data_IF_138790330124
#
_entry.id   IF_138790330124
#
_cell.length_a   1.000
_cell.length_b   1.000
_cell.length_c   1.000
_cell.angle_alpha   90.00
_cell.angle_beta   90.00
_cell.angle_gamma   90.00
#
_symmetry.space_group_name_H-M   'P 1'
#
loop_
_entity.id
_entity.type
_entity.pdbx_description
1 polymer ?
#
# COMPACT_ATOMS: atom_id res chain seq x y z
N UNK A 1 64.80 -28.88 -16.26
CA UNK A 1 63.47 -28.52 -17.89
C UNK A 1 62.52 -28.66 -15.94
N UNK A 2 61.40 -27.92 -15.49
CA UNK A 2 60.82 -27.64 -14.75
C UNK A 2 59.78 -28.79 -14.01
N UNK A 3 59.63 -28.74 -12.66
CA UNK A 3 58.32 -29.71 -12.07
C UNK A 3 58.02 -28.66 -12.03
N UNK A 4 56.15 -29.12 -12.59
CA UNK A 4 54.85 -28.11 -11.83
C UNK A 4 54.35 -28.94 -10.59
N UNK A 5 54.49 -27.90 -9.72
CA UNK A 5 53.62 -28.54 -8.70
C UNK A 5 52.30 -28.07 -8.46
N UNK A 6 51.60 -28.26 -9.24
CA UNK A 6 50.09 -28.09 -8.85
C UNK A 6 49.25 -28.35 -7.77
N UNK A 7 48.98 -26.54 -6.87
CA UNK A 7 48.28 -26.76 -5.59
C UNK A 7 46.98 -26.36 -5.85
N UNK A 8 46.08 -27.37 -5.93
CA UNK A 8 44.98 -27.20 -5.68
C UNK A 8 44.09 -26.76 -4.39
N UNK A 9 44.13 -25.21 -4.52
CA UNK A 9 43.01 -24.25 -3.55
C UNK A 9 41.31 -24.61 -3.39
N UNK A 10 41.10 -25.42 -2.41
CA UNK A 10 39.64 -25.28 -2.29
C UNK A 10 39.09 -24.18 -1.50
N UNK A 11 38.21 -22.92 -2.17
CA UNK A 11 37.71 -21.74 -1.51
C UNK A 11 36.54 -22.42 -1.13
N UNK A 12 36.82 -22.75 0.30
CA UNK A 12 35.59 -23.06 0.89
C UNK A 12 34.83 -21.21 0.96
N UNK A 13 34.23 -20.77 0.37
CA UNK A 13 33.50 -19.41 0.97
C UNK A 13 32.12 -19.45 1.35
N UNK A 14 32.56 -19.85 2.97
CA UNK A 14 31.35 -19.62 3.81
C UNK A 14 31.56 -18.52 4.20
N UNK A 15 31.14 -17.72 4.07
CA UNK A 15 31.28 -16.27 4.44
C UNK A 15 30.35 -16.21 5.83
N UNK A 16 30.83 -16.06 6.99
CA UNK A 16 30.08 -15.65 8.41
C UNK A 16 29.25 -14.42 8.62
N UNK A 17 27.68 -14.86 8.76
CA UNK A 17 27.02 -14.07 8.51
C UNK A 17 27.42 -12.94 9.75
N UNK A 18 27.64 -11.68 9.44
CA UNK A 18 27.97 -10.35 10.36
C UNK A 18 26.53 -10.03 10.50
N UNK A 19 26.09 -11.05 11.94
CA UNK A 19 25.38 -10.86 12.49
C UNK A 19 25.13 -9.46 13.50
N UNK A 20 25.13 -8.26 12.78
CA UNK A 20 25.19 -6.87 13.52
C UNK A 20 25.21 -6.89 15.33
N UNK A 21 26.67 -6.83 15.99
CA UNK A 21 26.31 -7.22 16.92
C UNK A 21 25.66 -5.76 17.98
N UNK A 22 24.18 -6.22 18.02
CA UNK A 22 23.35 -5.38 18.74
C UNK A 22 23.72 -5.17 20.24
N UNK A 23 24.63 -4.09 20.87
CA UNK A 23 24.70 -3.64 22.25
C UNK A 23 23.09 -3.79 22.63
N UNK A 24 23.82 -4.49 23.88
CA UNK A 24 22.37 -4.00 25.17
C UNK A 24 21.99 -2.86 25.63
N UNK A 25 22.53 -1.74 24.84
CA UNK A 25 21.81 -0.50 25.02
C UNK A 25 20.85 0.08 23.53
N UNK A 26 21.22 -1.13 22.73
CA UNK A 26 19.94 -0.96 21.56
C UNK A 26 18.67 -0.88 21.93
N UNK A 27 18.13 0.29 21.57
CA UNK A 27 16.57 0.56 21.75
C UNK A 27 16.11 -0.08 21.01
N UNK A 28 14.12 -0.13 21.20
CA UNK A 28 13.53 -0.94 20.16
C UNK A 28 13.40 -0.65 18.98
N UNK A 29 13.23 0.99 18.75
CA UNK A 29 12.96 1.54 17.85
C UNK A 29 14.54 1.51 16.78
N UNK A 30 15.89 1.66 17.61
CA UNK A 30 16.95 1.60 16.38
C UNK A 30 16.99 -0.38 16.06
N UNK A 31 16.47 -1.48 16.92
CA UNK A 31 16.46 -2.87 16.23
C UNK A 31 15.69 -2.65 14.98
N UNK A 32 14.18 -2.31 14.97
CA UNK A 32 13.54 -1.96 13.54
C UNK A 32 14.31 -1.02 12.69
N UNK A 33 14.62 0.10 13.58
CA UNK A 33 15.41 0.97 12.03
C UNK A 33 16.31 -0.24 11.28
N UNK A 34 17.15 -0.47 12.23
CA UNK A 34 18.02 -1.58 11.39
C UNK A 34 17.97 -3.01 10.46
N UNK A 35 16.56 -3.51 10.95
CA UNK A 35 15.54 -4.55 10.35
C UNK A 35 15.15 -3.94 9.04
N UNK A 36 14.52 -2.61 9.30
CA UNK A 36 14.18 -2.13 7.94
C UNK A 36 15.38 -2.20 7.10
N UNK A 37 16.47 -1.19 7.35
CA UNK A 37 17.71 -1.07 6.36
C UNK A 37 18.17 -2.28 5.96
N UNK A 38 17.77 -3.54 6.73
CA UNK A 38 18.77 -4.95 5.90
C UNK A 38 17.75 -5.41 4.76
N UNK A 39 15.98 -5.18 5.74
CA UNK A 39 15.34 -5.42 4.34
C UNK A 39 14.95 -4.87 3.14
N UNK A 40 15.42 -3.77 2.97
CA UNK A 40 15.72 -2.64 1.93
C UNK A 40 17.06 -3.03 1.04
N UNK A 41 18.13 -3.44 1.99
CA UNK A 41 19.02 -4.26 1.56
C UNK A 41 19.43 -5.41 0.87
N UNK A 42 17.82 -6.19 0.70
CA UNK A 42 17.62 -7.46 -0.11
C UNK A 42 17.93 -8.67 0.76
N UNK A 43 18.70 -8.22 2.45
CA UNK A 43 18.96 -9.21 3.78
C UNK A 43 17.49 -9.35 4.43
N UNK A 44 17.04 -10.43 3.62
CA UNK A 44 15.40 -10.76 4.00
C UNK A 44 15.51 -11.84 5.06
N UNK A 45 16.52 -12.37 5.27
CA UNK A 45 16.54 -13.53 6.45
C UNK A 45 17.02 -12.80 7.70
N UNK A 46 17.96 -11.99 7.92
CA UNK A 46 18.48 -11.49 8.83
C UNK A 46 17.35 -10.11 9.16
N UNK A 47 17.04 -9.29 8.03
CA UNK A 47 16.13 -8.30 8.32
C UNK A 47 14.95 -8.62 9.28
N UNK A 48 14.30 -9.93 9.02
CA UNK A 48 12.88 -10.35 9.59
C UNK A 48 13.61 -10.94 10.77
N UNK A 49 14.22 -11.62 11.36
CA UNK A 49 14.85 -12.10 12.21
C UNK A 49 15.32 -11.29 13.50
N UNK A 50 15.72 -9.87 12.93
CA UNK A 50 16.26 -8.65 13.54
C UNK A 50 15.04 -7.97 14.36
N UNK A 51 13.96 -7.89 13.15
CA UNK A 51 12.50 -6.88 13.92
C UNK A 51 11.38 -8.44 14.24
N UNK A 52 11.82 -9.51 14.45
CA UNK A 52 10.97 -10.19 15.79
C UNK A 52 11.48 -10.08 16.80
N UNK A 53 13.08 -10.57 17.11
CA UNK A 53 13.99 -10.23 17.97
C UNK A 53 14.01 -8.57 18.52
N UNK A 54 13.59 -7.60 18.31
CA UNK A 54 12.91 -6.58 18.87
C UNK A 54 11.57 -6.38 19.27
N UNK A 55 10.96 -7.25 18.20
CA UNK A 55 9.28 -7.15 19.50
C UNK A 55 9.73 -8.10 20.63
N UNK A 56 10.29 -8.97 20.82
CA UNK A 56 10.74 -10.28 22.51
C UNK A 56 11.25 -9.04 23.15
N UNK A 57 11.65 -8.09 22.71
CA UNK A 57 11.96 -6.92 24.17
C UNK A 57 11.21 -5.91 24.05
N UNK A 58 9.96 -5.52 23.54
CA UNK A 58 9.45 -4.12 23.41
C UNK A 58 8.52 -4.78 24.92
N UNK A 59 8.44 -3.84 25.74
CA UNK A 59 7.90 -3.83 27.01
C UNK A 59 7.17 -2.41 27.15
N UNK A 60 7.19 -1.42 26.64
CA UNK A 60 6.25 -0.17 27.17
C UNK A 60 4.89 -0.21 25.96
N UNK A 61 4.08 0.86 25.90
CA UNK A 61 2.75 0.86 24.74
C UNK A 61 3.74 1.63 23.77
N UNK A 62 4.91 2.42 23.88
CA UNK A 62 5.22 3.69 23.10
C UNK A 62 6.12 2.33 22.24
N UNK A 63 6.79 1.31 22.58
CA UNK A 63 7.77 0.44 21.58
C UNK A 63 7.06 -0.41 21.08
N UNK A 64 5.73 -0.71 21.64
CA UNK A 64 4.38 -1.44 20.81
C UNK A 64 3.92 -1.23 19.57
N UNK A 65 3.70 0.69 19.74
CA UNK A 65 3.14 1.54 18.86
C UNK A 65 4.19 1.49 17.28
N UNK A 66 5.50 0.93 17.75
CA UNK A 66 6.26 0.76 16.67
C UNK A 66 5.66 -0.23 15.40
N UNK A 67 5.67 -1.34 16.13
CA UNK A 67 4.87 -2.45 15.32
C UNK A 67 3.38 -2.07 14.91
N UNK A 68 2.71 -1.57 15.76
CA UNK A 68 1.28 -0.77 15.35
C UNK A 68 1.04 -0.41 13.74
N UNK A 69 2.76 0.71 14.18
CA UNK A 69 2.27 1.64 12.72
C UNK A 69 2.80 0.81 11.57
N UNK A 70 3.54 -0.08 11.81
CA UNK A 70 3.90 -0.94 10.21
C UNK A 70 3.23 -2.03 10.01
N UNK A 71 2.10 -2.54 10.94
CA UNK A 71 0.74 -2.90 10.50
C UNK A 71 -0.36 -2.46 10.12
N UNK A 72 -0.45 -0.99 10.53
CA UNK A 72 -1.43 -0.21 10.44
C UNK A 72 -1.65 0.49 8.70
N UNK A 73 -0.58 -0.11 7.81
CA UNK A 73 -0.24 0.35 6.80
C UNK A 73 -1.47 -0.66 5.74
N UNK A 74 -1.58 -1.79 6.23
CA UNK A 74 -1.88 -2.98 5.42
C UNK A 74 -3.19 -3.96 6.50
N UNK A 75 -2.85 -3.70 7.39
CA UNK A 75 -3.27 -4.74 8.53
C UNK A 75 -5.12 -4.01 7.83
N UNK A 76 -6.08 -5.11 7.70
CA UNK A 76 -7.32 -5.19 7.50
C UNK A 76 -8.16 -4.53 9.33
N UNK A 77 -9.47 -4.16 9.15
CA UNK A 77 -9.82 -3.40 10.76
C UNK A 77 -9.99 -4.59 11.64
N UNK A 78 -10.26 -5.65 11.17
CA UNK A 78 -10.14 -6.96 11.78
C UNK A 78 -9.01 -7.37 12.47
N UNK A 79 -7.81 -7.23 11.13
CA UNK A 79 -6.67 -7.23 11.98
C UNK A 79 -6.23 -6.58 13.39
N UNK A 80 -6.66 -5.37 13.02
CA UNK A 80 -6.00 -3.93 13.67
C UNK A 80 -7.11 -4.38 15.16
N UNK A 81 -8.31 -4.91 15.12
CA UNK A 81 -8.84 -5.10 16.51
C UNK A 81 -8.49 -6.53 17.10
N UNK A 82 -7.85 -7.31 16.74
CA UNK A 82 -6.83 -8.45 17.38
C UNK A 82 -5.39 -7.93 17.99
N UNK A 83 -5.21 -7.17 17.47
CA UNK A 83 -3.76 -6.63 17.64
C UNK A 83 -4.23 -5.87 18.79
N UNK A 84 -4.93 -4.80 18.84
CA UNK A 84 -5.55 -4.23 19.85
C UNK A 84 -5.99 -5.12 21.38
N UNK A 85 -6.87 -6.50 20.98
CA UNK A 85 -6.93 -7.24 22.02
C UNK A 85 -5.84 -8.32 22.91
N UNK A 86 -4.65 -7.87 21.96
CA UNK A 86 -3.43 -8.88 22.58
C UNK A 86 -2.84 -8.12 23.80
N UNK A 87 -2.52 -8.82 24.71
CA UNK A 87 -2.34 -8.28 26.00
C UNK A 87 -1.02 -8.81 26.50
N UNK A 88 -0.48 -9.68 26.06
CA UNK A 88 0.84 -10.49 26.60
C UNK A 88 1.98 -9.89 25.39
N UNK A 89 3.01 -10.07 25.66
CA UNK A 89 4.22 -9.13 24.90
C UNK A 89 4.28 -10.52 23.84
N UNK A 90 4.48 -11.92 24.44
CA UNK A 90 4.62 -12.89 23.81
C UNK A 90 3.74 -13.41 22.69
N UNK A 91 1.82 -13.10 22.80
CA UNK A 91 1.11 -12.99 21.92
C UNK A 91 1.21 -11.94 20.85
N UNK A 92 2.05 -10.80 20.89
CA UNK A 92 2.11 -9.78 20.13
C UNK A 92 3.05 -10.06 19.28
N UNK A 93 4.04 -11.12 19.79
CA UNK A 93 5.11 -11.76 18.77
C UNK A 93 5.38 -12.38 17.78
N UNK A 94 3.95 -13.39 18.66
CA UNK A 94 3.15 -14.31 17.94
C UNK A 94 2.34 -13.78 17.14
N UNK A 95 1.53 -12.70 16.91
CA UNK A 95 0.78 -12.21 16.10
C UNK A 95 1.41 -11.65 15.14
N UNK A 96 2.43 -10.88 15.18
CA UNK A 96 3.70 -10.30 14.02
C UNK A 96 4.11 -11.29 13.21
N UNK A 97 4.51 -12.88 13.86
CA UNK A 97 5.17 -13.55 13.06
C UNK A 97 3.74 -14.22 12.00
N UNK A 98 2.87 -14.50 12.50
CA UNK A 98 1.79 -14.73 11.73
C UNK A 98 1.07 -13.86 10.85
N UNK A 99 0.77 -12.90 10.92
CA UNK A 99 1.30 -11.47 10.29
C UNK A 99 1.44 -11.68 9.25
N UNK A 100 3.15 -11.36 8.89
CA UNK A 100 3.87 -11.34 7.72
C UNK A 100 3.91 -12.86 7.03
N UNK A 101 3.76 -14.07 7.99
CA UNK A 101 4.12 -15.74 7.33
C UNK A 101 2.52 -15.60 6.32
N UNK A 102 1.39 -15.35 7.16
CA UNK A 102 -0.56 -15.57 6.54
C UNK A 102 0.49 -14.99 4.94
N UNK A 103 1.03 -13.83 4.94
CA UNK A 103 1.32 -12.95 3.57
C UNK A 103 2.50 -12.98 2.80
N UNK A 104 3.04 -13.67 3.18
CA UNK A 104 4.46 -14.45 2.15
C UNK A 104 4.13 -15.81 2.16
N UNK A 105 3.20 -16.45 2.62
CA UNK A 105 2.58 -17.60 1.81
C UNK A 105 1.43 -17.29 0.53
N UNK A 106 0.52 -15.89 1.12
CA UNK A 106 -0.30 -15.91 0.23
C UNK A 106 0.48 -15.02 -1.49
N UNK A 107 1.38 -14.74 -0.95
CA UNK A 107 2.15 -14.21 -2.27
C UNK A 107 2.95 -14.71 -2.81
N UNK A 108 3.57 -16.09 -2.16
CA UNK A 108 4.37 -16.71 -2.96
C UNK A 108 5.53 -16.51 -2.60
N UNK A 109 6.42 -15.89 -1.09
CA UNK A 109 7.44 -14.54 -0.90
C UNK A 109 7.99 -15.79 -0.11
N UNK A 110 9.54 -15.66 -0.09
CA UNK A 110 10.31 -15.92 0.93
C UNK A 110 10.10 -15.64 2.58
N UNK A 111 10.28 -16.23 3.52
CA UNK A 111 10.32 -15.21 4.44
C UNK A 111 10.95 -14.19 5.05
N UNK A 112 9.86 -13.06 5.20
CA UNK A 112 10.61 -12.13 5.38
C UNK A 112 9.82 -11.06 4.14
N UNK A 113 9.66 -11.55 3.14
CA UNK A 113 9.49 -11.41 1.64
C UNK A 113 8.68 -9.86 2.17
N UNK A 114 7.25 -10.17 2.00
CA UNK A 114 6.24 -9.04 2.52
C UNK A 114 6.46 -8.10 3.29
N UNK A 115 7.46 -8.21 4.36
CA UNK A 115 8.14 -7.29 5.21
C UNK A 115 8.72 -6.09 4.75
N UNK A 116 9.71 -6.56 3.64
CA UNK A 116 10.39 -6.25 2.53
C UNK A 116 9.70 -5.54 1.92
N UNK A 117 8.84 -5.87 0.87
CA UNK A 117 8.05 -5.22 -0.18
C UNK A 117 7.10 -4.29 0.63
N UNK A 118 7.05 -4.59 2.03
CA UNK A 118 5.94 -2.93 2.97
C UNK A 118 6.94 -2.07 3.17
N UNK A 119 8.39 -2.54 3.11
CA UNK A 119 9.00 -1.36 3.57
C UNK A 119 9.15 -0.70 2.09
N UNK A 120 9.32 -1.31 1.34
CA UNK A 120 9.89 -0.72 -0.11
C UNK A 120 8.86 0.29 -0.64
N UNK A 121 7.46 -0.38 -0.45
CA UNK A 121 6.25 0.29 -0.72
C UNK A 121 6.12 1.79 -0.19
N UNK A 122 6.29 1.16 0.99
CA UNK A 122 6.29 2.73 1.71
C UNK A 122 7.33 3.76 1.57
N UNK A 123 8.70 3.40 1.28
CA UNK A 123 9.59 4.46 1.36
C UNK A 123 9.35 4.95 -0.54
N UNK A 124 9.14 4.14 -1.32
CA UNK A 124 8.34 4.89 -2.77
C UNK A 124 7.27 5.58 -2.76
N UNK A 125 6.27 5.47 -1.62
CA UNK A 125 4.95 5.82 -1.26
C UNK A 125 5.31 7.48 -0.37
N UNK A 126 6.24 7.47 -0.08
CA UNK A 126 6.78 9.02 0.46
C UNK A 126 7.54 9.68 -0.27
N UNK A 127 7.85 9.16 -1.40
CA UNK A 127 8.64 10.28 -2.23
C UNK A 127 7.70 10.57 -3.15
N UNK A 128 6.57 9.07 -3.81
CA UNK A 128 5.55 9.70 -4.96
C UNK A 128 4.26 10.59 -4.56
N UNK A 129 3.94 10.35 -3.15
CA UNK A 129 2.67 10.45 -3.03
C UNK A 129 2.39 11.45 -1.67
N UNK A 130 3.52 11.69 -0.92
CA UNK A 130 3.59 12.50 0.14
C UNK A 130 2.81 13.82 0.19
N UNK A 131 1.37 14.21 0.76
CA UNK A 131 1.04 15.39 1.26
C UNK A 131 2.05 16.63 1.03
N UNK A 132 2.11 17.59 0.38
CA UNK A 132 2.94 18.49 0.32
C UNK A 132 1.99 19.93 0.86
N UNK A 133 2.44 20.68 1.75
CA UNK A 133 1.67 21.45 2.47
C UNK A 133 1.49 22.91 1.82
N UNK A 134 0.78 22.97 0.73
CA UNK A 134 0.35 23.99 -0.15
C UNK A 134 0.77 25.19 0.87
N UNK A 135 1.86 25.71 0.23
CA UNK A 135 2.44 27.28 0.90
C UNK A 135 1.27 28.55 0.24
N UNK A 136 -0.12 29.27 1.23
CA UNK A 136 -0.42 30.30 0.89
C UNK A 136 -1.92 29.53 0.11
N UNK A 137 -2.17 28.59 0.14
CA UNK A 137 -3.75 28.47 -0.61
C UNK A 137 -4.03 27.63 0.91
N UNK A 138 -5.26 28.23 1.38
CA UNK A 138 -6.18 28.16 2.58
C UNK A 138 -6.65 26.56 2.08
N UNK A 139 -5.64 25.66 3.00
CA UNK A 139 -6.77 24.12 3.50
C UNK A 139 -8.06 24.03 2.34
N UNK A 140 -8.00 23.41 1.01
CA UNK A 140 -9.18 23.58 0.36
C UNK A 140 -10.09 22.76 1.43
N UNK A 141 -11.07 23.40 1.95
CA UNK A 141 -11.64 22.56 3.39
C UNK A 141 -12.36 21.41 2.47
N UNK A 142 -11.74 20.17 3.18
CA UNK A 142 -11.68 19.08 2.66
C UNK A 142 -13.57 19.16 2.30
N UNK A 143 -13.59 18.92 1.12
CA UNK A 143 -14.80 19.19 0.42
C UNK A 143 -15.90 18.79 0.85
N UNK A 144 -16.66 19.84 2.25
CA UNK A 144 -17.69 19.05 3.08
C UNK A 144 -18.57 18.73 2.04
N UNK A 145 -18.99 17.62 2.01
CA UNK A 145 -19.87 16.73 0.94
C UNK A 145 -21.08 17.93 0.97
N UNK A 146 -21.22 18.52 -0.09
CA UNK A 146 -22.29 19.68 -0.09
C UNK A 146 -22.62 19.90 -1.41
N UNK A 147 -23.55 19.24 -1.54
CA UNK A 147 -24.83 20.04 -2.95
C UNK A 147 -24.39 19.89 -4.39
N UNK A 148 -25.02 18.49 -4.85
CA UNK A 148 -25.38 19.08 -6.28
C UNK A 148 -23.98 18.99 -7.52
N UNK A 149 -23.49 17.83 -7.63
CA UNK A 149 -23.09 17.54 -9.03
C UNK A 149 -23.40 16.17 -9.69
N UNK A 150 -24.52 15.97 -10.22
CA UNK A 150 -25.28 14.46 -10.84
C UNK A 150 -23.87 13.32 -11.18
N UNK A 151 -24.08 12.43 -10.44
CA UNK A 151 -23.93 10.83 -10.14
C UNK A 151 -22.45 11.15 -10.26
N UNK A 152 -21.38 11.88 -10.67
CA UNK A 152 -19.52 11.98 -10.92
C UNK A 152 -19.14 13.04 -10.20
N UNK A 153 -18.05 12.87 -9.96
CA UNK A 153 -17.45 13.50 -9.02
C UNK A 153 -17.78 13.87 -7.40
N UNK A 154 -18.06 13.18 -6.81
CA UNK A 154 -18.04 12.60 -5.38
C UNK A 154 -16.76 12.39 -4.67
N UNK A 155 -16.25 13.52 -3.85
CA UNK A 155 -15.22 13.64 -3.08
C UNK A 155 -14.75 12.15 -2.16
N UNK A 156 -14.68 11.56 -1.21
CA UNK A 156 -14.32 10.47 -0.88
C UNK A 156 -13.32 10.95 0.51
N UNK A 157 -13.55 12.22 1.07
CA UNK A 157 -12.85 12.62 2.17
C UNK A 157 -12.36 11.80 3.16
N UNK A 158 -11.46 11.90 4.22
CA UNK A 158 -11.08 11.52 5.45
C UNK A 158 -12.12 11.01 6.32
N UNK A 159 -13.08 11.31 6.28
CA UNK A 159 -14.20 11.13 7.10
C UNK A 159 -15.57 10.35 6.14
N UNK A 160 -15.06 9.87 5.08
CA UNK A 160 -15.92 8.97 4.36
C UNK A 160 -15.87 7.64 4.99
N UNK A 161 -17.17 6.83 5.48
CA UNK A 161 -17.05 5.62 5.94
C UNK A 161 -16.36 4.63 4.86
N UNK A 162 -16.34 4.61 4.03
CA UNK A 162 -15.41 4.04 2.50
C UNK A 162 -14.33 4.14 2.81
N UNK A 163 -13.86 4.96 3.76
CA UNK A 163 -12.15 5.51 4.05
C UNK A 163 -11.95 4.85 5.40
N UNK A 164 -11.00 3.86 5.26
CA UNK A 164 -10.69 3.39 7.33
C UNK A 164 -8.71 3.37 7.09
N UNK A 165 -8.66 4.86 7.64
CA UNK A 165 -7.90 5.35 7.58
C UNK A 165 -6.67 5.58 9.03
N UNK A 166 -5.99 4.76 9.08
CA UNK A 166 -5.39 4.77 10.40
C UNK A 166 -4.79 6.10 10.45
N UNK A 167 -5.07 7.11 11.62
CA UNK A 167 -4.15 8.45 11.51
C UNK A 167 -3.08 8.82 10.75
N UNK A 168 -1.79 7.54 11.13
CA UNK A 168 0.00 7.55 10.35
C UNK A 168 -0.40 7.82 8.57
N UNK A 169 -1.05 7.27 7.86
CA UNK A 169 -1.32 7.46 6.45
C UNK A 169 -2.06 9.01 6.20
N UNK A 170 -1.81 9.76 7.41
CA UNK A 170 -2.24 11.45 6.72
C UNK A 170 -1.46 11.69 6.08
N UNK A 171 0.15 11.59 6.03
CA UNK A 171 0.96 11.37 5.45
C UNK A 171 1.20 11.50 3.88
N UNK A 172 0.38 11.08 3.40
CA UNK A 172 -0.13 10.86 2.16
C UNK A 172 -1.14 11.04 1.40
N UNK A 173 -1.26 11.13 0.26
CA UNK A 173 -2.43 11.33 -0.66
C UNK A 173 -2.71 9.57 -0.61
N UNK A 174 -4.50 9.65 -1.36
CA UNK A 174 -5.24 8.37 -1.10
C UNK A 174 -4.69 7.48 -2.40
N UNK A 175 -3.33 7.92 -3.29
CA UNK A 175 -3.40 7.29 -4.18
C UNK A 175 -1.97 6.50 -3.34
N UNK A 176 -0.88 7.44 -2.78
CA UNK A 176 0.17 6.97 -1.99
C UNK A 176 -0.63 5.44 -0.60
N UNK A 177 -1.59 5.65 0.29
CA UNK A 177 -2.36 4.68 1.07
C UNK A 177 -2.51 3.27 -0.08
N UNK A 178 -3.04 3.65 -1.59
CA UNK A 178 -3.84 2.30 -1.76
C UNK A 178 -2.61 1.73 -2.41
N UNK A 179 -1.31 2.57 -2.77
CA UNK A 179 0.25 1.95 -3.59
C UNK A 179 0.87 1.08 -2.17
N UNK A 180 0.24 1.96 -1.13
CA UNK A 180 1.13 1.03 -0.14
C UNK A 180 0.40 -0.40 0.39
N UNK A 181 -0.67 -0.50 -0.15
CA UNK A 181 -1.74 -2.04 -0.11
C UNK A 181 -1.47 -2.74 -1.05
N UNK A 182 -1.67 -2.14 -1.76
CA UNK A 182 -1.35 -3.04 -2.66
C UNK A 182 -0.24 -3.01 -4.34
N UNK A 183 0.83 -1.81 -4.04
CA UNK A 183 1.58 -2.12 -4.85
C UNK A 183 1.02 -1.18 -6.55
N UNK A 184 2.18 -1.08 -7.15
CA UNK A 184 1.87 -0.31 -8.83
C UNK A 184 0.77 -1.25 -9.08
N UNK A 185 -0.38 -0.95 -9.84
CA UNK A 185 -1.82 -0.72 -10.30
C UNK A 185 -1.18 -1.52 -11.84
N UNK A 186 -2.33 -2.40 -12.33
CA UNK A 186 -2.26 -2.93 -13.29
C UNK A 186 -2.14 -2.39 -14.51
N UNK A 187 -3.22 -1.44 -14.10
CA UNK A 187 -3.50 0.32 -15.69
C UNK A 187 -3.58 1.20 -14.77
N UNK A 188 -2.85 2.40 -15.34
CA UNK A 188 -2.93 3.43 -15.53
C UNK A 188 -3.92 4.38 -16.16
N UNK A 189 -4.94 4.99 -16.10
CA UNK A 189 -5.65 6.23 -17.25
C UNK A 189 -5.51 7.41 -16.84
N UNK A 190 -4.97 8.37 -17.65
CA UNK A 190 -5.20 10.05 -17.65
C UNK A 190 -6.24 10.35 -17.97
N UNK A 191 -7.52 10.82 -18.10
CA UNK A 191 -7.87 11.58 -18.55
C UNK A 191 -7.73 13.04 -18.64
N UNK A 192 -6.97 13.72 -19.65
CA UNK A 192 -6.27 15.20 -19.93
C UNK A 192 -7.19 16.67 -19.57
N UNK A 193 -8.67 16.20 -19.74
CA UNK A 193 -9.63 17.05 -19.65
C UNK A 193 -10.13 17.48 -17.95
N UNK A 194 -10.14 16.44 -16.84
CA UNK A 194 -11.16 16.65 -16.37
C UNK A 194 -10.14 16.18 -14.76
N UNK A 195 -8.57 16.74 -15.13
CA UNK A 195 -7.71 16.48 -13.89
C UNK A 195 -7.80 15.10 -12.92
N UNK A 196 -8.36 13.84 -13.59
CA UNK A 196 -8.19 12.77 -13.51
C UNK A 196 -7.11 11.28 -13.52
N UNK A 197 -6.81 10.97 -13.03
CA UNK A 197 -6.29 9.77 -12.72
C UNK A 197 -6.91 8.67 -12.12
N UNK A 198 -6.88 7.36 -12.99
CA UNK A 198 -7.52 6.06 -12.21
C UNK A 198 -6.88 5.08 -12.32
N UNK A 199 -6.48 4.35 -11.43
CA UNK A 199 -6.10 3.42 -11.25
C UNK A 199 -6.57 1.38 -11.44
N UNK A 200 -6.44 0.82 -12.24
CA UNK A 200 -7.13 -0.54 -12.11
C UNK A 200 -5.96 -1.51 -11.51
N UNK A 201 -6.78 -2.40 -10.71
CA UNK A 201 -6.18 -3.66 -10.02
C UNK A 201 -6.82 -4.55 -10.23
N UNK A 202 -6.37 -5.70 -10.64
CA UNK A 202 -6.81 -6.95 -10.65
C UNK A 202 -6.85 -7.26 -9.49
N UNK A 203 -7.54 -8.01 -8.75
CA UNK A 203 -7.98 -8.93 -7.65
C UNK A 203 -8.96 -9.81 -7.66
N UNK A 204 -8.53 -11.39 -7.24
CA UNK A 204 -9.15 -12.09 -7.26
C UNK A 204 -10.35 -12.39 -8.64
N UNK A 205 -9.26 -11.84 -9.71
CA UNK A 205 -9.86 -12.17 -11.28
C UNK A 205 -10.96 -11.09 -11.61
N UNK A 206 -10.76 -10.42 -11.14
CA UNK A 206 -11.78 -9.18 -10.92
C UNK A 206 -10.78 -7.61 -11.42
N UNK A 207 -11.59 -6.76 -12.44
CA UNK A 207 -10.68 -5.34 -12.12
C UNK A 207 -12.00 -4.31 -11.63
N UNK A 208 -10.96 -4.16 -10.80
CA UNK A 208 -11.60 -2.68 -9.45
C UNK A 208 -10.75 -1.45 -9.86
N UNK A 209 -11.62 -0.20 -10.08
CA UNK A 209 -11.19 0.77 -10.41
C UNK A 209 -11.31 1.68 -10.00
N UNK A 210 -10.11 2.14 -9.10
CA UNK A 210 -10.35 3.74 -8.40
C UNK A 210 -10.24 4.97 -8.91
N UNK A 211 -10.20 6.45 -8.85
CA UNK A 211 -10.37 7.30 -9.61
C UNK A 211 -10.17 8.68 -8.37
N UNK A 212 -9.07 9.29 -8.94
CA UNK A 212 -8.28 10.04 -7.87
C UNK A 212 -8.93 11.46 -8.79
N UNK A 213 -9.12 12.80 -8.11
CA UNK A 213 -9.21 13.68 -8.95
C UNK A 213 -7.86 15.03 -8.18
N UNK A 214 -7.63 15.73 -8.52
CA UNK A 214 -6.47 17.01 -8.12
C UNK A 214 -5.09 16.51 -8.01
N UNK A 215 -3.95 15.43 -9.14
CA UNK A 215 -2.79 14.91 -9.34
C UNK A 215 -2.94 16.07 -10.41
N UNK A 216 -1.13 16.73 -10.45
CA UNK A 216 -1.17 17.19 -11.88
C UNK A 216 -0.63 16.02 -12.62
N UNK A 217 -1.01 16.90 -13.67
CA UNK A 217 -1.05 15.89 -14.96
C UNK A 217 0.60 15.80 -15.46
N UNK A 218 1.51 16.41 -15.27
CA UNK A 218 2.70 15.83 -15.70
C UNK A 218 3.49 14.67 -14.56
N UNK A 219 2.28 14.08 -13.73
CA UNK A 219 3.10 13.23 -12.79
C UNK A 219 4.14 13.88 -11.23
N UNK A 220 3.83 15.43 -11.39
CA UNK A 220 4.38 16.26 -10.47
C UNK A 220 3.05 15.73 -9.39
N UNK A 221 3.29 15.90 -7.70
CA UNK A 221 2.90 15.40 -6.54
C UNK A 221 1.86 16.87 -6.66
N UNK A 222 0.50 16.78 -7.21
CA UNK A 222 -1.01 17.38 -6.23
C UNK A 222 -0.97 16.45 -5.43
N UNK A 223 -1.60 16.39 -4.93
CA UNK A 223 -2.70 15.30 -3.61
C UNK A 223 -3.63 15.09 -4.18
N UNK A 224 -3.51 13.82 -5.00
CA UNK A 224 -4.88 13.24 -5.08
C UNK A 224 -5.96 12.68 -4.19
N UNK A 225 -6.81 12.93 -4.31
CA UNK A 225 -8.16 12.49 -3.71
C UNK A 225 -8.95 11.73 -4.02
N UNK A 226 -9.51 10.84 -3.62
CA UNK A 226 -10.10 9.73 -4.16
C UNK A 226 -11.84 10.36 -3.99
N UNK A 227 -12.62 9.83 -5.28
CA UNK A 227 -13.65 10.01 -6.07
C UNK A 227 -14.59 8.72 -6.14
N UNK A 228 -16.17 8.41 -5.82
CA UNK A 228 -16.77 7.55 -6.58
C UNK A 228 -16.65 7.03 -7.79
N UNK A 229 -16.97 7.62 -8.68
CA UNK A 229 -17.27 7.85 -9.98
C UNK A 229 -16.19 8.47 -10.73
N UNK A 230 -15.70 8.03 -12.02
CA UNK A 230 -14.95 8.96 -12.80
C UNK A 230 -16.72 9.95 -13.68
N UNK A 231 -15.85 10.74 -14.39
CA UNK A 231 -16.32 11.68 -15.00
C UNK A 231 -16.88 10.90 -16.50
N UNK A 232 -18.18 11.08 -17.05
CA UNK A 232 -18.68 10.04 -18.36
C UNK A 232 -17.48 10.40 -19.09
N UNK A 233 -16.63 11.59 -19.77
CA UNK A 233 -15.98 11.98 -20.86
C UNK A 233 -14.84 11.27 -20.39
N UNK A 234 -14.42 10.09 -19.63
CA UNK A 234 -12.90 9.34 -19.22
C UNK A 234 -13.54 7.67 -19.62
N UNK A 235 -14.78 7.41 -19.57
CA UNK A 235 -15.51 6.29 -19.95
C UNK A 235 -14.68 5.35 -21.28
N UNK A 236 -14.61 6.34 -22.24
CA UNK A 236 -14.04 5.47 -23.63
C UNK A 236 -12.76 5.09 -23.07
N UNK A 237 -11.64 5.87 -22.64
CA UNK A 237 -10.20 5.21 -22.21
C UNK A 237 -10.55 4.20 -20.90
N UNK A 238 -11.38 4.49 -19.91
CA UNK A 238 -11.39 3.26 -18.98
C UNK A 238 -11.82 2.03 -19.51
N UNK A 239 -12.67 1.92 -20.31
CA UNK A 239 -12.71 0.48 -20.82
C UNK A 239 -11.77 -0.54 -21.62
N UNK A 240 -10.63 0.46 -22.16
CA UNK A 240 -10.02 -0.25 -22.23
C UNK A 240 -8.69 -1.34 -21.09
N UNK A 241 -9.44 -0.69 -20.02
CA UNK A 241 -8.83 -1.60 -18.56
C UNK A 241 -9.51 -2.11 -17.76
N UNK A 242 -10.51 -1.67 -17.52
CA UNK A 242 -11.99 -2.45 -16.80
C UNK A 242 -13.26 -2.40 -17.68
N UNK A 243 -13.65 -3.39 -17.70
CA UNK A 243 -14.62 -3.84 -19.13
C UNK A 243 -16.21 -3.07 -18.30
N UNK A 244 -16.43 -2.78 -17.06
CA UNK A 244 -17.47 -1.89 -16.34
C UNK A 244 -17.67 -0.77 -16.92
N UNK A 245 -16.73 -0.05 -17.74
CA UNK A 245 -17.03 0.88 -18.83
C UNK A 245 -17.32 1.20 -20.15
N UNK A 246 -16.81 -0.10 -20.80
CA UNK A 246 -17.35 -0.06 -21.73
C UNK A 246 -19.10 -0.02 -22.71
N UNK A 247 -19.78 -0.66 -21.94
CA UNK A 247 -21.04 -0.50 -22.30
C UNK A 247 -21.52 1.39 -21.80
N UNK A 248 -21.19 1.76 -20.91
CA UNK A 248 -21.23 2.91 -20.52
C UNK A 248 -20.78 3.89 -22.08
N UNK A 249 -19.35 3.45 -22.22
CA UNK A 249 -18.55 3.97 -23.51
C UNK A 249 -19.37 4.31 -24.43
N UNK A 250 -20.22 3.04 -25.24
CA UNK A 250 -20.39 2.92 -26.22
C UNK A 250 -21.77 3.57 -26.43
N UNK A 251 -22.25 4.60 -25.58
CA UNK A 251 -23.49 5.05 -26.11
C UNK A 251 -23.14 6.82 -26.06
N UNK A 252 -23.67 7.43 -27.08
CA UNK A 252 -23.59 8.46 -27.71
C UNK A 252 -24.68 9.28 -26.53
N UNK A 253 -25.71 9.14 -26.32
CA UNK A 253 -26.73 9.65 -25.69
C UNK A 253 -27.36 9.39 -24.71
N UNK A 254 -27.75 9.37 -23.05
CA UNK A 254 -28.14 9.07 -22.02
C UNK A 254 -27.34 8.09 -21.64
N UNK A 255 -27.00 7.52 -20.03
CA UNK A 255 -26.69 6.57 -19.13
C UNK A 255 -27.77 6.18 -18.56
N UNK A 256 -27.91 5.43 -18.98
CA UNK A 256 -29.41 4.66 -18.15
C UNK A 256 -29.34 4.75 -16.85
N UNK A 257 -30.45 5.28 -16.01
CA UNK A 257 -30.07 4.95 -14.43
C UNK A 257 -29.77 3.71 -13.41
N UNK A 258 -29.69 2.24 -14.21
CA UNK A 258 -29.55 1.29 -13.72
C UNK A 258 -28.00 1.39 -14.21
N UNK A 259 -27.59 1.35 -14.94
CA UNK A 259 -26.05 1.12 -15.59
C UNK A 259 -25.56 2.43 -14.84
N UNK A 260 -25.73 3.37 -14.83
CA UNK A 260 -25.39 4.53 -13.74
C UNK A 260 -25.31 4.07 -11.77
N UNK A 261 -26.32 2.89 -11.63
CA UNK A 261 -26.33 2.34 -10.08
C UNK A 261 -25.73 1.50 -10.38
N UNK A 262 -24.99 0.60 -11.64
CA UNK A 262 -23.71 -0.23 -11.53
C UNK A 262 -22.52 0.19 -11.12
N UNK A 263 -22.38 1.48 -11.87
CA UNK A 263 -20.96 2.05 -12.57
C UNK A 263 -20.63 2.16 -10.57
N UNK A 264 -21.59 3.32 -10.43
CA UNK A 264 -21.78 3.39 -8.86
C UNK A 264 -21.13 2.32 -7.81
N UNK A 265 -22.15 1.19 -7.70
CA UNK A 265 -21.71 0.15 -6.56
C UNK A 265 -20.56 -0.12 -6.95
N UNK A 266 -19.92 -0.80 -8.50
CA UNK A 266 -19.08 -1.56 -8.07
C UNK A 266 -17.60 -0.15 -8.13
N UNK A 267 -17.61 1.03 -8.71
CA UNK A 267 -17.04 1.78 -7.62
C UNK A 267 -16.76 1.87 -6.47
N UNK A 268 -17.91 1.91 -5.55
CA UNK A 268 -17.51 2.32 -3.92
C UNK A 268 -17.11 0.94 -3.63
N UNK A 269 -17.65 -0.70 -3.96
CA UNK A 269 -17.32 -1.31 -3.59
C UNK A 269 -15.65 -1.68 -3.90
N UNK A 270 -14.97 -1.31 -5.13
CA UNK A 270 -13.61 -1.18 -5.17
C UNK A 270 -12.77 -0.46 -4.65
N UNK A 271 -13.58 1.22 -4.18
CA UNK A 271 -12.91 2.34 -3.21
C UNK A 271 -13.06 1.28 -1.33
N UNK A 272 -14.26 0.43 -1.29
CA UNK A 272 -14.09 -0.06 0.07
C UNK A 272 -12.78 -1.72 -0.49
N UNK A 273 -12.89 -1.85 -0.96
CA UNK A 273 -11.78 -3.36 -1.08
C UNK A 273 -10.49 -2.61 -0.95
N UNK A 274 -9.81 -1.56 -2.12
CA UNK A 274 -8.42 -0.91 -1.77
C UNK A 274 -8.23 -0.03 -0.71
N UNK A 275 -9.19 0.21 0.09
CA UNK A 275 -8.90 0.90 0.90
C UNK A 275 -8.95 0.37 2.47
N UNK A 276 -9.42 -1.19 2.56
CA UNK A 276 -9.57 -2.03 3.51
C UNK A 276 -8.34 -3.38 3.64
N UNK A 277 -8.28 -3.74 2.09
CA UNK A 277 -7.91 -4.94 2.22
C UNK A 277 -6.13 -4.80 1.72
N UNK A 278 -5.48 -5.89 1.61
CA UNK A 278 -4.00 -5.99 1.00
C UNK A 278 -4.40 -7.12 0.45
N UNK A 279 -4.24 -6.96 -0.54
CA UNK A 279 -4.37 -8.23 -1.64
C UNK A 279 -3.19 -8.30 -3.05
N UNK A 280 -2.45 -9.27 -2.89
CA UNK A 280 -1.66 -9.01 -4.42
C UNK A 280 -2.16 -8.61 -5.30
N UNK A 281 -1.83 -7.50 -6.28
CA UNK A 281 -2.09 -7.69 -7.52
C UNK A 281 -1.59 -8.86 -8.27
N UNK A 282 -2.35 -9.68 -8.87
CA UNK A 282 -1.94 -10.68 -9.44
C UNK A 282 -1.08 -10.49 -11.04
N UNK A 283 -0.39 -10.48 -10.17
CA UNK A 283 1.04 -9.89 -11.56
C UNK A 283 1.80 -11.54 -11.36
N UNK A 284 1.32 -12.53 -13.00
CA UNK A 284 1.84 -12.97 -14.05
C UNK A 284 3.42 -12.62 -13.76
N UNK A 285 4.45 -13.98 -13.20
CA UNK A 285 5.85 -13.94 -13.58
C UNK A 285 6.28 -14.21 -14.98
#
# INVERSE_FOLDING_TARGET
>A
MLAATTFLLIASTTSPTLVPILTPDTTVAQQVAMARAQLRGGDLADGYATYLAASTRAASPEEWAIFARDLSWIASPGELKRWEATSSAADRTAFLRTFWSERDARDDLPEGGRLAEQVRRLDIAMVRYRIAPRRGVAPVMRASAGADQGLFGTVYGADSPLRDYAPAQGMLDDRGVIFVRHGEPDAITIAAGNRLESWTYEIEGHARTVHFTDAAFDGSSGNGTLVAVAPRGSFAALCQSDPLYCAPAARATGFPPEQAQRVRAASLEAIKVLTTTDAAASKES
#
